data_IF_779710087065
#
_entry.id   IF_779710087065
#
_cell.length_a   1.000
_cell.length_b   1.000
_cell.length_c   1.000
_cell.angle_alpha   90.00
_cell.angle_beta   90.00
_cell.angle_gamma   90.00
#
_symmetry.space_group_name_H-M   'P 1'
#
loop_
_entity.id
_entity.type
_entity.pdbx_description
1 polymer ?
#
# COMPACT_ATOMS: atom_id res chain seq x y z
N UNK A 1 -7.14 35.58 24.28
CA UNK A 1 -8.12 34.13 24.07
C UNK A 1 -7.15 34.06 22.93
N UNK A 2 -6.94 32.66 22.90
CA UNK A 2 -6.16 32.16 21.44
C UNK A 2 -7.43 32.01 20.51
N UNK A 3 -7.33 32.63 19.19
CA UNK A 3 -7.61 32.33 18.25
C UNK A 3 -7.78 30.89 18.06
N UNK A 4 -8.75 30.34 18.11
CA UNK A 4 -8.77 29.06 17.22
C UNK A 4 -8.92 28.50 15.76
N UNK A 5 -9.25 29.88 14.80
CA UNK A 5 -9.56 29.82 13.84
C UNK A 5 -8.00 29.61 12.75
N UNK A 6 -7.39 30.37 13.60
CA UNK A 6 -5.31 30.18 13.31
C UNK A 6 -5.44 28.98 13.86
N UNK A 7 -5.31 28.08 14.64
CA UNK A 7 -5.12 26.47 14.95
C UNK A 7 -6.17 25.49 13.56
N UNK A 8 -7.33 25.78 13.74
CA UNK A 8 -7.94 25.40 12.78
C UNK A 8 -7.44 25.10 11.04
N UNK A 9 -6.92 26.47 11.28
CA UNK A 9 -6.26 26.25 9.58
C UNK A 9 -5.23 26.05 9.85
N UNK A 10 -4.69 26.15 10.60
CA UNK A 10 -2.81 25.45 10.35
C UNK A 10 -3.41 23.42 10.44
N UNK A 11 -4.37 23.26 11.32
CA UNK A 11 -4.66 21.91 11.15
C UNK A 11 -5.12 21.38 9.81
N UNK A 12 -6.30 21.92 9.34
CA UNK A 12 -6.87 21.13 7.95
C UNK A 12 -6.06 22.04 6.91
N UNK A 13 -5.07 21.41 6.44
CA UNK A 13 -4.26 21.52 5.27
C UNK A 13 -5.10 20.48 4.06
N UNK A 14 -5.11 21.20 3.01
CA UNK A 14 -5.33 20.17 1.79
C UNK A 14 -4.88 18.56 1.83
N UNK A 15 -3.34 18.76 2.27
CA UNK A 15 -2.88 16.99 1.98
C UNK A 15 -3.43 16.38 3.53
N UNK A 16 -3.86 17.20 4.75
CA UNK A 16 -4.06 16.56 5.66
C UNK A 16 -5.36 15.30 5.67
N UNK A 17 -6.37 15.88 4.60
CA UNK A 17 -7.95 15.49 4.17
C UNK A 17 -7.99 13.62 3.99
N UNK A 18 -6.77 13.85 3.30
CA UNK A 18 -6.81 12.43 2.96
C UNK A 18 -5.72 11.36 3.41
N UNK A 19 -4.80 12.10 4.39
CA UNK A 19 -3.54 11.66 5.38
C UNK A 19 -4.00 10.14 5.78
N UNK A 20 -5.07 10.10 6.51
CA UNK A 20 -5.34 8.79 6.75
C UNK A 20 -5.32 7.74 5.94
N UNK A 21 -5.48 7.60 4.94
CA UNK A 21 -5.56 6.65 4.06
C UNK A 21 -3.92 6.71 3.31
N UNK A 22 -3.23 7.37 3.21
CA UNK A 22 -1.98 7.75 2.86
C UNK A 22 -1.38 7.20 4.03
N UNK A 23 -0.90 7.40 5.09
CA UNK A 23 -0.34 7.11 5.74
C UNK A 23 -0.40 5.12 6.31
N UNK A 24 -1.50 4.83 6.42
CA UNK A 24 -1.74 3.45 6.80
C UNK A 24 -1.72 2.94 5.73
N UNK A 25 -1.14 3.44 3.86
CA UNK A 25 -0.83 2.45 3.04
C UNK A 25 1.05 2.58 3.51
N UNK A 26 1.30 3.68 3.92
CA UNK A 26 3.02 3.93 3.76
C UNK A 26 3.39 3.19 5.13
N UNK A 27 2.50 2.69 6.07
CA UNK A 27 2.69 1.75 7.20
C UNK A 27 2.74 0.47 6.74
N UNK A 28 1.96 0.14 6.05
CA UNK A 28 1.84 -1.25 5.39
C UNK A 28 3.19 -1.96 4.35
N UNK A 29 3.31 -0.61 3.57
CA UNK A 29 4.69 -0.73 2.66
C UNK A 29 5.78 -0.76 3.60
N UNK A 30 5.98 0.02 4.14
CA UNK A 30 7.03 -0.06 5.36
C UNK A 30 7.56 -0.82 6.18
N UNK A 31 5.90 -1.36 6.96
CA UNK A 31 5.88 -2.74 8.05
C UNK A 31 5.26 -3.81 7.97
N UNK A 32 4.30 -3.72 7.01
CA UNK A 32 3.13 -4.62 6.77
C UNK A 32 2.98 -5.66 6.01
N UNK A 33 3.66 -5.32 4.91
CA UNK A 33 4.03 -6.80 4.16
C UNK A 33 5.11 -7.58 4.56
N UNK A 34 6.40 -7.09 5.25
CA UNK A 34 7.62 -7.64 5.70
C UNK A 34 6.88 -8.15 6.92
N UNK A 35 5.78 -8.05 8.01
CA UNK A 35 5.13 -8.68 8.66
C UNK A 35 4.44 -10.22 8.23
N UNK A 36 3.92 -9.95 7.06
CA UNK A 36 3.07 -11.35 6.60
C UNK A 36 4.37 -12.19 5.81
N UNK A 37 5.41 -11.62 5.35
CA UNK A 37 6.34 -12.43 4.72
C UNK A 37 7.01 -13.45 5.93
N UNK A 38 7.91 -12.56 6.76
CA UNK A 38 8.55 -13.25 8.50
C UNK A 38 7.31 -13.84 9.29
N UNK A 39 6.08 -14.03 8.86
CA UNK A 39 4.83 -15.19 9.15
C UNK A 39 5.12 -16.07 8.42
N UNK A 40 5.11 -16.10 7.41
CA UNK A 40 5.19 -17.76 6.39
C UNK A 40 6.71 -18.49 6.58
N UNK A 41 7.69 -17.47 6.45
CA UNK A 41 8.81 -17.92 6.53
C UNK A 41 9.65 -19.04 5.72
N UNK A 42 8.86 -19.68 5.20
CA UNK A 42 9.60 -21.37 4.44
C UNK A 42 8.22 -21.40 3.53
N UNK A 43 8.45 -21.71 2.26
CA UNK A 43 7.96 -22.66 1.18
C UNK A 43 8.48 -23.68 0.90
N UNK A 44 7.50 -24.87 1.68
CA UNK A 44 7.84 -26.73 1.35
C UNK A 44 7.97 -26.76 0.33
N UNK A 45 9.21 -27.88 -0.39
CA UNK A 45 8.32 -28.20 -2.20
C UNK A 45 8.47 -29.83 -1.66
N UNK A 46 7.98 -30.38 -2.74
CA UNK A 46 7.41 -31.60 -2.92
C UNK A 46 8.93 -32.77 -2.68
N UNK A 47 10.01 -31.96 -2.62
CA UNK A 47 11.16 -32.67 -2.78
C UNK A 47 11.73 -32.82 -1.34
N UNK A 48 12.44 -33.82 -1.14
CA UNK A 48 13.27 -34.29 0.50
C UNK A 48 14.12 -33.03 0.62
N UNK A 49 13.94 -33.18 1.13
CA UNK A 49 15.15 -32.05 2.43
C UNK A 49 15.42 -30.61 1.27
N UNK A 50 14.58 -30.33 0.26
CA UNK A 50 14.37 -28.61 -0.11
C UNK A 50 13.24 -28.26 0.19
N UNK A 51 13.63 -26.71 0.70
CA UNK A 51 12.61 -25.77 1.14
C UNK A 51 13.13 -24.05 0.45
N UNK A 52 11.93 -23.83 0.31
CA UNK A 52 12.73 -22.33 -0.02
C UNK A 52 12.67 -21.28 1.26
N UNK A 53 13.54 -20.51 1.77
CA UNK A 53 13.36 -19.33 2.72
C UNK A 53 13.04 -18.15 2.10
N UNK A 54 12.50 -17.43 2.86
CA UNK A 54 11.61 -16.09 2.35
C UNK A 54 12.52 -15.09 3.03
N UNK A 55 12.79 -13.99 2.39
CA UNK A 55 13.82 -13.10 2.90
C UNK A 55 13.08 -11.52 3.04
N UNK A 56 13.50 -10.48 2.56
CA UNK A 56 12.71 -8.94 2.37
C UNK A 56 12.03 -8.79 1.53
N UNK A 57 11.06 -8.44 1.27
CA UNK A 57 10.24 -7.81 0.52
C UNK A 57 10.09 -6.50 0.10
N UNK A 58 10.15 -6.23 -1.44
CA UNK A 58 10.93 -4.79 -1.75
C UNK A 58 9.77 -4.43 -2.83
N UNK A 59 8.74 -2.91 -2.66
CA UNK A 59 8.15 -2.76 -3.42
C UNK A 59 8.90 -1.60 -4.47
N UNK A 60 8.77 -1.59 -5.73
CA UNK A 60 9.42 -0.41 -6.29
C UNK A 60 8.42 0.58 -6.63
N UNK A 61 8.88 1.33 -7.47
CA UNK A 61 7.83 2.25 -7.63
C UNK A 61 6.83 2.07 -9.22
N UNK A 62 5.78 2.86 -9.71
CA UNK A 62 4.75 2.15 -10.76
C UNK A 62 5.42 2.04 -12.10
N UNK A 63 5.65 1.74 -12.83
CA UNK A 63 5.69 0.80 -14.11
C UNK A 63 4.75 0.69 -14.68
N UNK A 64 5.55 0.54 -16.33
CA UNK A 64 4.62 0.30 -17.56
C UNK A 64 5.63 -0.86 -18.26
N UNK A 65 5.09 -2.18 -18.47
CA UNK A 65 5.85 -2.95 -19.38
C UNK A 65 5.32 -3.08 -20.65
N UNK A 66 6.37 -2.42 -21.77
CA UNK A 66 5.39 -2.02 -23.28
C UNK A 66 5.34 -3.31 -24.17
N UNK A 67 5.26 -3.23 -25.47
CA UNK A 67 5.63 -5.00 -26.38
C UNK A 67 6.31 -5.27 -26.28
N UNK A 68 7.70 -3.99 -26.44
CA UNK A 68 9.00 -4.36 -26.98
C UNK A 68 9.77 -5.05 -25.62
N UNK A 69 8.69 -5.09 -24.52
CA UNK A 69 9.50 -5.48 -23.57
C UNK A 69 10.45 -4.45 -22.44
N UNK A 70 10.50 -3.25 -22.97
CA UNK A 70 10.91 -2.06 -22.42
C UNK A 70 10.01 -2.18 -21.24
N UNK A 71 10.56 -1.23 -19.89
CA UNK A 71 10.10 -1.14 -18.75
C UNK A 71 10.18 0.64 -18.21
N UNK A 72 9.44 1.04 -18.60
CA UNK A 72 9.17 2.91 -18.49
C UNK A 72 8.46 3.03 -17.06
N UNK A 73 8.84 4.31 -16.54
CA UNK A 73 7.74 4.67 -15.72
C UNK A 73 6.20 5.43 -15.86
N UNK A 74 5.51 4.48 -14.95
CA UNK A 74 4.00 4.90 -15.49
C UNK A 74 3.86 6.56 -14.38
N UNK A 75 3.25 7.00 -15.50
CA UNK A 75 2.36 8.47 -14.63
C UNK A 75 1.04 7.93 -14.64
N UNK A 76 -0.01 8.58 -13.52
CA UNK A 76 -0.74 8.49 -13.30
C UNK A 76 -1.79 8.50 -14.40
N UNK A 77 -1.53 9.84 -14.78
CA UNK A 77 -2.37 10.54 -16.26
C UNK A 77 -2.65 9.54 -17.18
N UNK A 78 -0.95 8.77 -17.31
CA UNK A 78 -0.81 8.07 -18.80
C UNK A 78 -1.93 6.77 -18.27
N UNK A 79 -1.74 6.43 -16.88
CA UNK A 79 -2.68 4.86 -16.51
C UNK A 79 -4.01 5.27 -16.90
N UNK A 80 -4.58 6.50 -16.56
CA UNK A 80 -6.30 6.75 -16.62
C UNK A 80 -6.02 7.04 -18.38
N UNK A 81 -5.53 7.41 -19.09
CA UNK A 81 -5.77 7.22 -20.65
C UNK A 81 -5.66 5.77 -20.92
N UNK A 82 -4.62 5.21 -20.83
CA UNK A 82 -4.35 3.53 -21.53
C UNK A 82 -5.19 2.65 -20.54
N UNK A 83 -5.88 3.15 -20.08
CA UNK A 83 -6.66 1.91 -19.09
C UNK A 83 -6.15 0.91 -18.73
N UNK A 84 -4.71 1.10 -17.90
CA UNK A 84 -4.25 0.71 -17.10
C UNK A 84 -4.05 0.32 -15.96
N UNK A 85 -3.68 -0.38 -15.56
CA UNK A 85 -3.90 -0.25 -13.50
C UNK A 85 -2.15 0.40 -13.10
N UNK A 86 -2.01 1.57 -12.13
CA UNK A 86 -0.85 2.26 -11.20
C UNK A 86 -0.47 1.31 -10.58
N UNK A 87 0.77 0.64 -11.32
CA UNK A 87 1.35 -0.77 -10.28
C UNK A 87 2.53 -0.80 -10.08
N UNK A 88 3.28 -0.85 -8.81
CA UNK A 88 4.70 -1.21 -8.72
C UNK A 88 5.29 -2.65 -8.64
N UNK A 89 5.99 -2.99 -9.05
CA UNK A 89 6.99 -4.77 -8.89
C UNK A 89 6.94 -4.93 -7.59
N UNK A 90 6.43 -6.04 -7.01
CA UNK A 90 7.38 -6.48 -5.91
C UNK A 90 8.40 -7.45 -6.37
N UNK A 91 9.56 -7.57 -5.64
CA UNK A 91 10.43 -8.53 -5.61
C UNK A 91 11.08 -8.62 -4.05
N UNK A 92 10.83 -10.05 -4.05
CA UNK A 92 10.69 -10.92 -2.93
C UNK A 92 12.57 -11.87 -3.13
N UNK A 93 13.07 -11.40 -1.69
CA UNK A 93 14.40 -12.33 -1.54
C UNK A 93 14.09 -13.39 -1.31
N UNK A 94 14.65 -14.40 -2.15
CA UNK A 94 14.23 -15.78 -2.00
C UNK A 94 15.82 -16.85 -1.92
N UNK A 95 15.89 -17.58 -0.74
CA UNK A 95 17.33 -18.85 -0.66
C UNK A 95 16.53 -20.07 -0.70
N UNK A 96 16.69 -21.15 -1.88
CA UNK A 96 16.74 -22.16 -1.93
C UNK A 96 17.74 -23.07 -0.61
N UNK A 97 17.34 -23.91 0.21
CA UNK A 97 17.89 -24.75 1.01
C UNK A 97 17.69 -25.73 0.76
N UNK A 98 19.16 -26.63 0.04
CA UNK A 98 18.96 -28.14 0.06
C UNK A 98 20.10 -28.82 0.97
N UNK A 99 19.19 -29.79 1.87
CA UNK A 99 20.18 -30.34 2.41
C UNK A 99 20.79 -29.40 3.65
N UNK A 100 20.72 -28.83 3.98
CA UNK A 100 21.25 -27.82 5.08
C UNK A 100 21.90 -26.58 4.24
N UNK A 101 22.30 -27.22 2.99
CA UNK A 101 23.10 -25.62 2.52
C UNK A 101 22.63 -24.90 1.93
N UNK A 102 23.02 -23.31 1.98
CA UNK A 102 22.29 -22.34 1.51
C UNK A 102 22.71 -21.94 0.63
N UNK A 103 21.86 -22.02 -1.01
CA UNK A 103 22.16 -21.12 -1.73
C UNK A 103 22.53 -19.75 -2.06
N UNK A 104 22.96 -19.20 -3.04
CA UNK A 104 22.81 -17.62 -2.91
C UNK A 104 21.61 -17.31 -3.19
N UNK A 105 21.38 -16.30 -2.34
CA UNK A 105 20.37 -14.86 -2.31
C UNK A 105 19.64 -14.73 -3.83
N UNK A 106 18.32 -14.37 -4.42
CA UNK A 106 18.09 -14.31 -5.41
C UNK A 106 16.37 -13.64 -5.10
N UNK A 107 16.61 -12.22 -6.42
CA UNK A 107 15.59 -11.27 -5.45
C UNK A 107 14.65 -12.03 -6.88
N UNK A 108 13.46 -12.10 -6.81
CA UNK A 108 12.27 -12.79 -7.47
C UNK A 108 11.04 -11.59 -7.14
N UNK A 109 10.60 -11.73 -8.62
CA UNK A 109 9.04 -11.14 -9.17
C UNK A 109 8.13 -11.52 -8.55
N UNK A 110 7.53 -11.53 -7.33
CA UNK A 110 6.46 -12.05 -7.31
C UNK A 110 5.06 -11.23 -7.52
N UNK A 111 4.97 -9.92 -7.72
CA UNK A 111 3.91 -9.99 -8.36
C UNK A 111 3.61 -8.10 -8.59
N UNK A 112 2.53 -7.26 -9.19
CA UNK A 112 2.87 -5.71 -9.17
C UNK A 112 1.86 -5.43 -7.79
N UNK A 113 2.28 -4.44 -7.22
CA UNK A 113 0.99 -4.15 -6.28
C UNK A 113 0.69 -2.78 -6.97
N UNK A 114 -0.87 -2.26 -6.81
CA UNK A 114 -1.64 -1.31 -6.79
C UNK A 114 -0.70 -0.09 -5.92
N UNK A 115 -0.23 1.21 -6.54
CA UNK A 115 -0.10 2.47 -5.55
C UNK A 115 -0.89 3.11 -5.72
N UNK A 116 -0.79 3.79 -4.28
CA UNK A 116 -2.06 4.84 -4.28
C UNK A 116 -1.35 6.59 -4.23
N UNK A 117 -1.82 7.40 -5.45
CA UNK A 117 -1.38 8.55 -5.84
C UNK A 117 -0.96 9.37 -4.27
N UNK A 118 0.27 10.27 -4.77
CA UNK A 118 0.70 10.94 -3.11
C UNK A 118 1.05 9.97 -2.23
N UNK A 119 1.05 8.53 -2.03
CA UNK A 119 1.96 7.98 -1.07
C UNK A 119 3.02 7.68 -1.38
N UNK A 120 4.32 7.22 -0.60
CA UNK A 120 5.51 6.90 -0.32
C UNK A 120 6.06 6.30 -1.86
N UNK A 121 5.69 5.62 -2.49
CA UNK A 121 5.89 4.73 -3.51
C UNK A 121 5.83 5.12 -5.12
N UNK A 122 5.01 6.34 -4.71
CA UNK A 122 3.82 7.38 -6.01
C UNK A 122 5.03 7.94 -6.70
N UNK A 123 5.19 7.90 -8.01
CA UNK A 123 5.93 8.54 -8.72
C UNK A 123 5.51 10.10 -8.50
N UNK A 124 4.52 10.87 -8.24
CA UNK A 124 4.55 11.98 -7.95
C UNK A 124 4.74 12.73 -6.27
N UNK A 125 5.31 11.69 -5.27
CA UNK A 125 5.63 11.97 -4.23
C UNK A 125 6.56 13.49 -4.22
N UNK A 126 7.78 13.00 -4.84
CA UNK A 126 8.16 13.98 -4.88
C UNK A 126 8.81 14.87 -5.68
N UNK A 127 7.51 15.31 -6.41
CA UNK A 127 7.89 16.02 -7.69
C UNK A 127 7.39 17.40 -7.49
N UNK A 128 8.04 18.28 -8.40
CA UNK A 128 7.81 19.97 -8.33
C UNK A 128 6.61 20.15 -8.55
N UNK A 129 5.76 20.72 -8.23
CA UNK A 129 4.24 21.85 -8.63
C UNK A 129 4.81 22.17 -10.27
N UNK A 130 5.16 22.66 -10.92
CA UNK A 130 5.88 22.84 -12.01
C UNK A 130 5.97 21.70 -12.63
N UNK A 131 6.75 20.43 -12.45
CA UNK A 131 6.60 19.23 -13.22
C UNK A 131 5.51 18.70 -13.16
N UNK A 132 4.40 18.53 -12.00
CA UNK A 132 3.45 18.13 -12.07
C UNK A 132 2.52 18.32 -13.35
N UNK A 133 2.81 19.99 -13.59
CA UNK A 133 1.21 20.87 -14.35
C UNK A 133 2.35 20.34 -15.97
N UNK A 134 3.52 20.32 -16.14
CA UNK A 134 3.84 19.61 -17.22
C UNK A 134 3.71 18.38 -17.42
N UNK A 135 3.52 17.06 -16.83
CA UNK A 135 3.19 16.13 -16.63
C UNK A 135 1.42 15.72 -17.19
N UNK A 136 0.83 16.45 -16.99
CA UNK A 136 -0.94 16.77 -17.26
C UNK A 136 -1.43 16.63 -15.71
N UNK A 137 -0.37 16.39 -14.98
CA UNK A 137 -1.06 16.25 -13.14
C UNK A 137 -1.67 18.00 -12.78
N UNK A 138 -2.48 17.55 -11.37
CA UNK A 138 -2.78 19.03 -11.43
C UNK A 138 -2.20 18.72 -9.54
N UNK A 139 -1.19 19.83 -9.36
CA UNK A 139 -0.65 20.16 -8.11
C UNK A 139 -2.01 20.51 -6.58
N UNK A 140 -3.04 20.22 -7.30
CA UNK A 140 -4.11 20.65 -6.03
C UNK A 140 -4.89 19.28 -6.24
N UNK A 141 -4.81 18.19 -6.35
CA UNK A 141 -5.53 16.55 -6.48
C UNK A 141 -5.00 16.42 -5.13
N UNK A 142 -5.34 16.08 -4.06
CA UNK A 142 -5.32 15.31 -2.96
C UNK A 142 -4.68 14.32 -2.86
N UNK A 143 -4.90 13.13 -3.90
CA UNK A 143 -4.25 11.89 -3.73
C UNK A 143 -5.52 11.11 -3.02
N UNK A 144 -4.92 10.15 -2.70
CA UNK A 144 -5.34 8.96 -1.54
C UNK A 144 -6.45 7.88 -2.15
N UNK A 145 -6.04 7.76 -3.95
CA UNK A 145 -7.30 6.76 -4.60
C UNK A 145 -5.85 6.11 -5.11
N UNK A 146 -6.83 4.89 -5.95
CA UNK A 146 -5.70 4.19 -6.82
C UNK A 146 -6.44 3.81 -8.06
N UNK A 147 -5.51 3.85 -8.96
CA UNK A 147 -5.67 3.95 -11.02
C UNK A 147 -5.71 2.38 -10.88
N UNK A 148 -6.98 1.90 -11.42
CA UNK A 148 -6.98 0.04 -11.40
C UNK A 148 -8.11 0.13 -12.94
N UNK A 149 -7.17 -0.33 -14.02
CA UNK A 149 -8.10 -0.35 -15.45
C UNK A 149 -8.36 0.94 -15.43
N UNK A 150 -7.32 1.93 -15.41
CA UNK A 150 -8.09 3.48 -15.80
C UNK A 150 -9.08 4.33 -14.91
N UNK A 151 -9.79 3.32 -14.34
CA UNK A 151 -10.84 3.86 -13.34
C UNK A 151 -10.12 3.78 -11.89
N UNK A 152 -10.05 5.84 -11.55
CA UNK A 152 -9.95 6.15 -10.37
C UNK A 152 -10.73 4.95 -9.07
N UNK A 153 -10.47 4.48 -7.92
CA UNK A 153 -10.84 3.84 -6.93
C UNK A 153 -10.21 3.96 -5.56
N UNK A 154 -11.06 4.33 -4.47
CA UNK A 154 -11.42 4.76 -3.40
C UNK A 154 -11.27 3.45 -2.76
N UNK A 155 -10.84 3.39 -1.53
CA UNK A 155 -10.78 2.63 -0.81
C UNK A 155 -11.62 3.02 0.65
N UNK A 156 -13.07 2.67 0.96
CA UNK A 156 -13.75 3.72 1.92
C UNK A 156 -13.28 3.30 3.28
N UNK A 157 -12.71 3.77 4.53
CA UNK A 157 -12.80 3.47 5.61
C UNK A 157 -13.77 2.52 6.25
N UNK A 158 -13.80 1.32 6.56
CA UNK A 158 -14.97 0.62 7.49
C UNK A 158 -14.65 0.82 9.05
N UNK A 159 -15.74 1.10 9.70
CA UNK A 159 -15.82 1.12 11.04
C UNK A 159 -16.27 -0.03 11.44
N UNK A 160 -15.55 -0.80 12.62
CA UNK A 160 -15.36 -2.02 13.53
C UNK A 160 -15.53 -1.77 14.44
N UNK A 161 -16.15 -3.04 15.50
CA UNK A 161 -16.19 -3.07 16.55
C UNK A 161 -14.76 -3.67 16.96
N UNK A 162 -14.46 -2.89 18.11
CA UNK A 162 -12.67 -2.90 18.89
C UNK A 162 -12.24 -4.39 18.65
N UNK A 163 -11.61 -5.10 17.96
CA UNK A 163 -11.15 -6.94 18.18
C UNK A 163 -10.67 -7.17 19.59
N UNK A 164 -10.16 -8.11 20.33
CA UNK A 164 -10.01 -8.79 21.05
C UNK A 164 -10.69 -7.93 22.50
N UNK A 165 -11.92 -7.07 22.84
CA UNK A 165 -12.42 -6.49 23.77
C UNK A 165 -13.50 -7.08 24.36
N UNK A 166 -13.55 -7.22 25.60
CA UNK A 166 -15.12 -7.59 26.09
C UNK A 166 -15.78 -6.32 26.45
N UNK A 167 -16.75 -6.95 25.93
CA UNK A 167 -18.05 -6.23 25.64
C UNK A 167 -19.23 -6.44 26.85
N UNK A 168 -19.77 -6.40 27.30
CA UNK A 168 -20.72 -6.44 28.27
C UNK A 168 -22.14 -5.36 28.00
N UNK A 169 -23.05 -5.76 27.57
CA UNK A 169 -24.58 -5.42 27.15
C UNK A 169 -25.46 -5.51 28.37
N UNK A 170 -26.22 -4.54 29.10
CA UNK A 170 -27.51 -5.09 29.72
C UNK A 170 -28.24 -5.67 29.59
N UNK A 171 -29.09 -6.83 29.85
CA UNK A 171 -30.04 -7.14 28.59
C UNK A 171 -31.83 -6.83 29.70
N UNK A 172 -32.75 -6.51 29.13
CA UNK A 172 -33.85 -6.50 29.60
C UNK A 172 -34.57 -7.62 29.62
N UNK A 173 -35.22 -8.21 30.65
CA UNK A 173 -36.42 -9.07 30.43
C UNK A 173 -37.05 -8.73 31.73
N UNK A 174 -37.99 -9.06 30.82
CA UNK A 174 -39.91 -8.69 31.85
C UNK A 174 -39.94 -7.42 32.50
N UNK A 175 -39.44 -6.27 32.14
CA UNK A 175 -38.95 -5.02 32.81
C UNK A 175 -38.14 -5.13 33.90
N UNK A 176 -36.99 -5.40 34.37
CA UNK A 176 -36.27 -5.51 34.99
C UNK A 176 -34.80 -5.95 34.09
N UNK A 177 -33.90 -4.79 34.55
CA UNK A 177 -32.39 -4.58 33.88
C UNK A 177 -31.65 -6.03 34.45
N UNK A 178 -31.41 -6.60 33.67
CA UNK A 178 -30.35 -7.77 34.35
C UNK A 178 -28.86 -7.65 34.11
N UNK A 179 -28.01 -8.08 34.87
CA UNK A 179 -26.56 -7.27 34.41
C UNK A 179 -26.06 -8.29 34.30
#
# INVERSE_FOLDING_TARGET
MLDTKVLSKAYFTHDKMVRHQIDSLNEFLDHGLQKVVDEQRIIETDIEDVYIRLGEIKVGNPIVREADGATDRLYPTDARLRNITYAAPMELGMVIVKEGEESEPRDAKVGMLPIMLHSKACNLCDMSRGDMIRLGEDPHDPGGYFIINGTERVITTLEDLAPNKIMVEFETRYGEQIE
#
